data_IF_199495041538
#
_entry.id   IF_199495041538
#
_cell.length_a   1.000
_cell.length_b   1.000
_cell.length_c   1.000
_cell.angle_alpha   90.00
_cell.angle_beta   90.00
_cell.angle_gamma   90.00
#
_symmetry.space_group_name_H-M   'P 1'
#
loop_
_entity.id
_entity.type
_entity.pdbx_description
1 polymer ?
#
# COMPACT_ATOMS: atom_id res chain seq x y z
N UNK A 1 -15.26 13.06 52.11
CA UNK A 1 -14.64 13.77 50.87
C UNK A 1 -13.45 14.09 50.83
N UNK A 2 -12.75 13.28 50.24
CA UNK A 2 -11.60 12.65 49.85
C UNK A 2 -11.12 13.46 48.54
N UNK A 3 -10.20 14.70 48.56
CA UNK A 3 -9.92 15.22 47.02
C UNK A 3 -9.16 14.38 46.02
N UNK A 4 -9.72 14.43 44.96
CA UNK A 4 -9.25 14.22 43.80
C UNK A 4 -7.40 14.11 42.95
N UNK A 5 -6.51 13.42 42.97
CA UNK A 5 -5.30 14.05 42.76
C UNK A 5 -5.33 14.82 41.70
N UNK A 6 -4.26 15.73 41.34
CA UNK A 6 -4.33 16.70 39.91
C UNK A 6 -3.81 15.31 38.82
N UNK A 7 -4.37 15.59 37.45
CA UNK A 7 -4.15 15.17 36.61
C UNK A 7 -2.84 15.47 35.92
N UNK A 8 -1.67 14.69 36.50
CA UNK A 8 -0.33 14.80 36.05
C UNK A 8 -0.43 13.86 34.42
N UNK A 9 -0.49 14.60 33.52
CA UNK A 9 0.48 14.74 32.39
C UNK A 9 1.06 13.62 31.93
N UNK A 10 0.53 12.21 31.36
CA UNK A 10 1.11 11.37 30.79
C UNK A 10 1.74 11.39 29.27
N UNK A 11 1.48 13.04 29.00
CA UNK A 11 1.52 13.26 27.60
C UNK A 11 3.15 12.82 27.30
N UNK A 12 3.92 13.04 28.05
CA UNK A 12 5.48 13.80 27.75
C UNK A 12 6.51 12.41 27.90
N UNK A 13 5.98 11.33 28.88
CA UNK A 13 6.80 9.87 28.87
C UNK A 13 6.49 9.17 27.69
N UNK A 14 5.01 9.34 27.22
CA UNK A 14 4.49 8.34 26.45
C UNK A 14 5.11 9.19 24.63
N UNK A 15 5.56 10.35 24.43
CA UNK A 15 5.60 10.96 23.21
C UNK A 15 7.27 10.29 23.47
N UNK A 16 8.03 10.23 24.55
CA UNK A 16 9.67 9.62 24.32
C UNK A 16 9.58 8.15 24.39
N UNK A 17 8.76 7.03 24.32
CA UNK A 17 8.65 6.02 23.97
C UNK A 17 8.08 5.94 22.23
N UNK A 18 7.28 6.97 22.31
CA UNK A 18 7.38 7.23 20.27
C UNK A 18 8.17 7.18 19.07
N UNK A 19 9.07 8.53 19.82
CA UNK A 19 9.68 8.64 19.33
C UNK A 19 11.28 7.38 18.81
N UNK A 20 11.18 6.68 20.13
CA UNK A 20 12.07 5.37 20.21
C UNK A 20 12.05 4.30 19.09
N UNK A 21 10.66 3.92 19.23
CA UNK A 21 10.17 3.35 18.33
C UNK A 21 10.06 3.23 16.91
N UNK A 22 10.34 4.56 16.28
CA UNK A 22 10.24 5.00 14.80
C UNK A 22 9.12 4.89 14.37
N UNK A 23 7.81 5.06 14.94
CA UNK A 23 6.64 5.22 14.03
C UNK A 23 6.69 6.56 12.68
N UNK A 24 6.81 5.72 11.47
CA UNK A 24 6.72 6.58 10.44
C UNK A 24 5.29 7.04 10.56
N UNK A 25 4.57 8.64 10.80
CA UNK A 25 3.44 9.16 10.58
C UNK A 25 3.81 9.51 8.65
N UNK A 26 3.38 8.73 7.74
CA UNK A 26 2.95 8.67 6.57
C UNK A 26 1.61 8.67 6.05
N UNK A 27 1.61 10.29 6.10
CA UNK A 27 0.16 10.73 5.24
C UNK A 27 0.14 9.58 3.82
N UNK A 28 -1.08 9.59 3.41
CA UNK A 28 -1.44 8.89 2.21
C UNK A 28 -2.79 9.20 2.09
N UNK A 29 -3.05 10.29 1.76
CA UNK A 29 -5.08 10.45 1.47
C UNK A 29 -4.61 9.77 -0.39
N UNK A 30 -5.38 9.07 -0.59
CA UNK A 30 -6.03 8.87 -1.44
C UNK A 30 -6.12 7.57 -2.05
N UNK A 31 -7.10 6.88 -1.05
CA UNK A 31 -7.88 5.85 -1.57
C UNK A 31 -9.68 5.72 -0.76
N UNK A 32 -10.21 6.70 -1.16
CA UNK A 32 -11.39 6.66 -0.55
C UNK A 32 -12.14 5.06 -1.23
N UNK A 33 -12.98 4.37 0.00
CA UNK A 33 -14.08 3.52 0.07
C UNK A 33 -14.52 3.15 -1.30
N UNK A 34 -13.95 1.74 -1.51
CA UNK A 34 -15.40 1.15 -1.88
C UNK A 34 -15.18 -0.31 -0.79
N UNK A 35 -16.68 -0.53 -0.29
CA UNK A 35 -16.70 -1.53 0.53
C UNK A 35 -16.45 -2.83 0.36
N UNK A 36 -15.96 -3.52 -0.70
CA UNK A 36 -15.33 -4.33 -1.24
C UNK A 36 -14.03 -4.59 -1.29
N UNK A 37 -12.97 -3.39 -0.17
CA UNK A 37 -11.94 -3.45 -0.07
C UNK A 37 -11.36 -4.82 1.30
N UNK A 38 -11.29 -5.18 0.97
CA UNK A 38 -10.77 -6.44 1.87
C UNK A 38 -9.64 -5.72 2.46
N UNK A 39 -8.85 -5.46 3.72
CA UNK A 39 -8.09 -4.61 4.06
C UNK A 39 -5.96 -4.95 4.06
N UNK A 40 -6.57 -5.74 2.20
CA UNK A 40 -5.13 -6.43 2.10
C UNK A 40 -4.44 -5.61 1.61
N UNK A 41 -4.16 -3.76 1.17
CA UNK A 41 -3.65 -3.26 0.64
C UNK A 41 -2.09 -2.37 1.73
N UNK A 42 -2.53 -2.60 2.45
CA UNK A 42 -1.86 -2.22 4.02
C UNK A 42 -2.29 -2.59 5.57
N UNK A 43 -2.40 -3.57 5.50
CA UNK A 43 -2.31 -4.34 6.85
C UNK A 43 -1.36 -3.68 8.14
N UNK A 44 -0.41 -3.02 7.91
CA UNK A 44 0.77 -2.34 9.05
C UNK A 44 0.56 -1.26 9.77
N UNK A 45 -0.65 -0.27 9.23
CA UNK A 45 -0.78 1.13 9.51
C UNK A 45 -1.66 0.82 11.08
N UNK A 46 -2.51 0.31 11.10
CA UNK A 46 -3.69 0.11 11.77
C UNK A 46 -3.39 -1.02 12.98
N UNK A 47 -3.71 -2.29 12.14
CA UNK A 47 -3.43 -3.70 13.05
C UNK A 47 -2.00 -3.67 13.46
N UNK A 48 -1.69 -3.04 14.47
CA UNK A 48 -0.61 -3.33 14.93
C UNK A 48 0.13 -3.97 16.26
N UNK A 49 -0.64 -5.23 16.13
CA UNK A 49 -0.97 -6.01 17.15
C UNK A 49 -1.69 -5.81 18.47
N UNK A 50 -2.10 -4.86 18.57
CA UNK A 50 -2.38 -3.42 20.05
C UNK A 50 -3.35 -4.20 20.36
N UNK A 51 -3.02 -4.43 21.87
CA UNK A 51 -3.95 -5.44 22.81
C UNK A 51 -5.55 -5.09 22.89
N UNK A 52 -5.95 -3.60 22.41
CA UNK A 52 -7.07 -3.02 22.37
C UNK A 52 -7.98 -4.00 21.80
N UNK A 53 -9.42 -4.48 21.77
CA UNK A 53 -10.40 -4.82 21.14
C UNK A 53 -11.62 -3.90 20.38
N UNK A 54 -11.43 -4.22 19.10
CA UNK A 54 -11.91 -3.05 18.07
C UNK A 54 -13.28 -3.87 16.98
N UNK A 55 -14.39 -3.11 16.52
CA UNK A 55 -15.23 -4.13 15.77
C UNK A 55 -14.46 -4.79 13.92
N UNK A 56 -14.71 -5.88 14.16
CA UNK A 56 -13.85 -6.53 12.94
C UNK A 56 -12.48 -7.44 13.03
N UNK A 57 -11.78 -7.23 14.97
CA UNK A 57 -10.66 -7.55 15.08
C UNK A 57 -10.82 -9.26 14.79
N UNK A 58 -11.74 -9.60 15.35
CA UNK A 58 -11.71 -11.06 14.93
C UNK A 58 -12.25 -11.76 13.21
N UNK A 59 -12.81 -10.92 12.73
CA UNK A 59 -12.57 -10.92 11.19
C UNK A 59 -11.27 -10.66 10.58
N UNK A 60 -10.84 -10.08 10.80
CA UNK A 60 -9.38 -9.33 10.38
C UNK A 60 -8.32 -10.79 10.66
N UNK A 61 -8.56 -11.24 12.21
CA UNK A 61 -7.89 -12.52 12.09
C UNK A 61 -8.16 -14.16 11.80
N UNK A 62 -8.73 -13.98 11.57
CA UNK A 62 -9.98 -15.06 10.73
C UNK A 62 -9.04 -14.87 9.05
N UNK A 63 -9.67 -14.20 8.43
CA UNK A 63 -8.42 -13.52 7.14
C UNK A 63 -7.28 -13.51 7.36
N UNK A 64 -6.53 -13.17 7.89
CA UNK A 64 -5.35 -13.53 8.35
C UNK A 64 -4.47 -14.80 8.56
N UNK A 65 -5.72 -15.82 9.16
CA UNK A 65 -5.38 -17.38 9.29
C UNK A 65 -5.83 -18.26 7.67
N UNK A 66 -6.28 -17.54 6.47
CA UNK A 66 -7.26 -18.23 5.79
C UNK A 66 -6.12 -17.74 4.87
N UNK A 67 -5.44 -16.96 4.43
CA UNK A 67 -5.17 -16.13 3.69
C UNK A 67 -5.52 -15.53 2.61
N UNK A 68 -4.87 -14.38 1.93
CA UNK A 68 -5.82 -13.67 0.81
C UNK A 68 -5.50 -14.36 -0.21
N UNK A 69 -6.56 -14.02 -1.03
CA UNK A 69 -6.34 -14.90 -2.60
C UNK A 69 -6.31 -13.71 -3.55
N UNK A 70 -6.07 -12.39 -3.43
CA UNK A 70 -6.17 -11.02 -4.02
C UNK A 70 -5.02 -10.80 -3.51
N UNK A 71 -4.55 -9.90 -4.30
CA UNK A 71 -3.14 -8.91 -3.29
C UNK A 71 -3.59 -7.58 -4.44
N UNK A 72 -3.31 -6.02 -3.91
CA UNK A 72 -3.19 -5.04 -4.55
C UNK A 72 -1.42 -4.90 -5.09
N UNK A 73 -1.31 -5.06 -6.13
CA UNK A 73 0.17 -4.90 -6.96
C UNK A 73 0.30 -3.43 -7.57
N UNK A 74 0.89 -2.77 -7.87
CA UNK A 74 1.39 -1.74 -9.03
C UNK A 74 2.02 -2.14 -10.43
N UNK A 75 1.49 -1.47 -11.22
CA UNK A 75 1.70 -2.04 -12.46
C UNK A 75 2.63 -0.83 -13.36
N UNK A 76 3.13 -1.38 -14.39
CA UNK A 76 3.61 -0.08 -15.11
C UNK A 76 3.80 -0.33 -16.72
N UNK A 77 2.99 0.18 -17.68
CA UNK A 77 2.93 -0.19 -18.82
C UNK A 77 2.95 1.05 -19.55
N UNK A 78 3.67 0.63 -21.04
CA UNK A 78 3.90 1.14 -22.37
C UNK A 78 2.63 1.45 -22.70
N UNK A 79 2.41 2.60 -23.01
CA UNK A 79 0.56 2.94 -23.87
C UNK A 79 1.35 4.07 -24.96
N UNK A 80 0.67 4.45 -25.67
CA UNK A 80 0.89 5.49 -26.45
C UNK A 80 0.09 6.59 -26.36
N UNK A 81 -1.29 6.91 -26.63
CA UNK A 81 -2.12 8.41 -26.21
C UNK A 81 -3.16 8.19 -25.37
N UNK A 82 -3.49 6.56 -24.42
CA UNK A 82 -4.32 6.15 -23.52
C UNK A 82 -3.30 5.88 -22.16
N UNK A 83 -3.69 6.18 -21.19
CA UNK A 83 -3.60 5.61 -19.52
C UNK A 83 -5.13 5.18 -19.42
N UNK A 84 -4.60 4.16 -18.47
CA UNK A 84 -5.52 3.68 -16.83
C UNK A 84 -5.87 4.69 -16.36
N UNK A 85 -7.39 4.41 -16.07
CA UNK A 85 -7.92 5.63 -14.93
C UNK A 85 -8.57 4.84 -13.83
N UNK A 86 -8.76 3.24 -14.19
CA UNK A 86 -9.54 2.47 -13.12
C UNK A 86 -10.36 1.09 -13.63
N UNK A 87 -10.68 0.72 -13.05
CA UNK A 87 -11.94 -0.44 -13.44
C UNK A 87 -11.85 -1.05 -14.77
N UNK A 88 -10.50 -1.34 -15.21
CA UNK A 88 -9.98 -1.98 -16.59
C UNK A 88 -9.56 -3.17 -16.67
N UNK A 89 -9.90 -4.23 -17.32
CA UNK A 89 -10.08 -5.67 -17.16
C UNK A 89 -7.99 -5.96 -17.50
N UNK A 90 -7.94 -6.89 -16.49
CA UNK A 90 -6.21 -7.22 -16.54
C UNK A 90 -6.45 -8.82 -17.08
N UNK A 91 -5.92 -9.24 -17.80
CA UNK A 91 -5.40 -10.48 -18.76
C UNK A 91 -4.50 -11.03 -18.55
N UNK A 92 -4.37 -12.32 -18.25
CA UNK A 92 -3.37 -13.01 -18.08
C UNK A 92 -3.76 -14.33 -18.72
N UNK A 93 -2.84 -14.98 -20.02
CA UNK A 93 -2.91 -16.53 -20.49
C UNK A 93 -4.34 -16.48 -21.30
N UNK A 94 -4.49 -15.17 -21.62
CA UNK A 94 -6.48 -14.87 -22.06
C UNK A 94 -7.38 -15.45 -21.23
N UNK A 95 -7.11 -15.36 -19.82
CA UNK A 95 -8.20 -15.23 -18.98
C UNK A 95 -8.16 -13.73 -18.15
N UNK A 96 -9.09 -13.63 -17.85
CA UNK A 96 -9.61 -12.00 -17.03
C UNK A 96 -9.04 -12.72 -15.80
N UNK A 97 -7.78 -12.30 -14.98
CA UNK A 97 -7.53 -12.27 -13.65
C UNK A 97 -8.33 -11.34 -12.65
N UNK A 98 -8.40 -10.12 -12.74
CA UNK A 98 -8.20 -9.34 -12.07
C UNK A 98 -8.50 -7.41 -13.04
N UNK A 99 -8.91 -6.49 -11.82
CA UNK A 99 -9.08 -5.27 -12.49
C UNK A 99 -8.06 -4.41 -11.89
N UNK A 100 -7.66 -2.96 -12.54
CA UNK A 100 -7.33 -2.00 -12.15
C UNK A 100 -8.14 -0.81 -11.40
N UNK A 101 -7.70 -1.15 -10.10
CA UNK A 101 -8.49 0.32 -9.38
C UNK A 101 -8.37 1.68 -9.46
N UNK A 102 -7.28 2.17 -9.70
CA UNK A 102 -6.69 3.55 -10.17
C UNK A 102 -5.61 3.50 -10.99
N UNK A 103 -5.52 4.73 -12.15
CA UNK A 103 -4.07 4.70 -13.22
C UNK A 103 -4.01 6.13 -13.22
N UNK A 104 -2.75 6.45 -13.48
CA UNK A 104 -2.49 7.62 -14.10
C UNK A 104 -1.12 7.48 -15.34
N UNK A 105 -0.95 8.47 -15.58
CA UNK A 105 0.45 8.30 -16.42
C UNK A 105 1.83 9.16 -15.80
N UNK A 106 2.72 8.68 -15.46
CA UNK A 106 3.93 9.18 -14.93
C UNK A 106 4.82 9.54 -15.37
N UNK A 107 5.14 10.73 -15.35
CA UNK A 107 6.32 12.01 -15.87
C UNK A 107 7.67 11.29 -15.18
N UNK A 108 7.92 10.83 -14.23
CA UNK A 108 9.07 10.46 -14.01
C UNK A 108 9.65 9.59 -14.42
N UNK A 109 8.85 8.24 -14.89
CA UNK A 109 9.55 7.19 -15.71
C UNK A 109 9.00 6.90 -16.67
N UNK A 110 8.09 8.16 -17.30
CA UNK A 110 7.79 8.39 -19.21
C UNK A 110 6.59 7.25 -19.21
N UNK A 111 6.14 6.37 -18.40
CA UNK A 111 5.45 5.25 -18.51
C UNK A 111 4.04 5.71 -17.59
N UNK A 112 2.66 4.64 -18.04
CA UNK A 112 2.10 4.83 -17.28
C UNK A 112 1.95 3.64 -16.06
N UNK A 113 1.34 3.94 -14.81
CA UNK A 113 0.73 3.39 -13.64
C UNK A 113 -0.55 2.99 -13.54
N UNK A 114 -1.09 1.88 -12.89
CA UNK A 114 -2.02 1.37 -12.58
C UNK A 114 -1.70 0.77 -11.19
N UNK A 115 -2.86 0.89 -9.80
CA UNK A 115 -2.87 -0.04 -8.87
C UNK A 115 -3.98 -1.31 -9.85
N UNK A 116 -3.98 -2.59 -9.29
CA UNK A 116 -4.19 -3.85 -9.50
C UNK A 116 -4.84 -4.48 -8.42
N UNK A 117 -5.72 -5.13 -8.80
CA UNK A 117 -5.99 -6.39 -7.92
C UNK A 117 -5.64 -7.42 -8.58
N UNK A 118 -4.63 -8.58 -8.34
CA UNK A 118 -4.31 -9.66 -9.19
C UNK A 118 -4.41 -11.09 -8.28
N UNK A 119 -4.75 -12.30 -8.62
CA UNK A 119 -4.24 -12.99 -7.77
C UNK A 119 -3.28 -13.39 -6.79
N UNK A 120 -3.09 -14.17 -5.97
CA UNK A 120 -1.27 -14.09 -5.10
C UNK A 120 -0.58 -14.70 -6.10
N UNK A 121 -0.90 -15.73 -6.63
CA UNK A 121 -0.10 -16.95 -7.65
C UNK A 121 0.71 -15.52 -8.57
N UNK A 122 -0.04 -14.73 -8.97
CA UNK A 122 0.45 -13.66 -10.42
C UNK A 122 1.13 -12.06 -9.19
N UNK A 123 1.04 -12.35 -8.21
CA UNK A 123 1.42 -10.53 -7.64
C UNK A 123 3.14 -10.42 -7.56
N UNK A 124 4.07 -11.92 -8.04
CA UNK A 124 5.54 -11.33 -8.07
C UNK A 124 5.69 -10.41 -8.80
N UNK A 125 6.75 -9.31 -8.33
CA UNK A 125 7.82 -8.57 -8.66
C UNK A 125 8.40 -8.73 -10.11
N UNK A 126 8.05 -8.11 -11.45
CA UNK A 126 8.30 -8.69 -12.66
C UNK A 126 7.50 -9.77 -12.88
N UNK A 127 6.43 -9.97 -12.51
CA UNK A 127 5.33 -10.68 -13.15
C UNK A 127 4.63 -10.23 -14.62
N UNK A 128 4.56 -10.51 -16.14
CA UNK A 128 3.74 -9.62 -16.67
C UNK A 128 2.47 -9.92 -16.88
N UNK A 129 1.70 -9.17 -17.16
CA UNK A 129 -0.24 -9.06 -17.48
C UNK A 129 -0.23 -7.95 -18.59
N UNK A 130 -1.42 -8.77 -19.08
CA UNK A 130 -1.90 -7.14 -19.91
C UNK A 130 -2.95 -6.36 -19.31
N UNK A 131 -3.49 -5.54 -19.67
CA UNK A 131 -4.36 -4.57 -19.53
C UNK A 131 -4.93 -4.43 -20.40
N UNK A 132 -6.33 -4.45 -20.60
CA UNK A 132 -7.35 -3.64 -21.60
C UNK A 132 -7.35 -2.16 -21.57
N UNK A 133 -7.13 -1.64 -22.40
CA UNK A 133 -7.57 -0.55 -22.49
C UNK A 133 -7.96 -0.15 -23.53
N UNK A 134 -9.80 0.59 -23.83
CA UNK A 134 -10.35 0.84 -25.02
C UNK A 134 -10.24 -0.30 -25.92
N UNK A 135 -10.28 -1.29 -25.95
CA UNK A 135 -9.82 -2.88 -26.64
C UNK A 135 -8.74 -3.22 -27.06
N UNK A 136 -8.00 -2.50 -26.56
CA UNK A 136 -6.44 -3.01 -27.06
C UNK A 136 -5.82 -3.65 -25.99
N UNK A 137 -5.05 -4.58 -25.80
CA UNK A 137 -4.50 -4.94 -24.66
C UNK A 137 -3.22 -4.98 -24.74
N UNK A 138 -2.31 -3.97 -23.38
CA UNK A 138 -1.52 -3.17 -23.19
C UNK A 138 -0.52 -4.32 -22.28
N UNK A 139 0.79 -4.51 -22.58
CA UNK A 139 1.16 -5.16 -22.09
C UNK A 139 2.27 -4.63 -20.81
N UNK A 140 2.17 -5.14 -19.67
CA UNK A 140 2.11 -4.00 -18.16
C UNK A 140 2.93 -5.51 -17.47
N UNK A 141 3.91 -4.79 -16.44
CA UNK A 141 4.75 -5.25 -15.80
C UNK A 141 4.58 -5.03 -13.92
N UNK A 142 4.51 -6.46 -13.01
CA UNK A 142 4.28 -5.82 -11.87
C UNK A 142 5.59 -5.51 -11.26
N UNK A 143 5.28 -3.75 -10.60
CA UNK A 143 7.19 -3.25 -10.01
C UNK A 143 7.12 -3.24 -8.92
N UNK A 144 8.06 -3.36 -7.84
CA UNK A 144 8.29 -2.85 -6.57
C UNK A 144 7.72 -1.63 -6.03
N UNK A 145 6.85 -1.64 -4.95
CA UNK A 145 6.04 -0.43 -4.49
C UNK A 145 7.02 0.12 -3.28
N UNK A 146 7.07 1.07 -2.57
CA UNK A 146 6.94 2.33 -3.37
C UNK A 146 8.23 2.83 -4.93
N UNK A 147 7.65 3.58 -6.13
CA UNK A 147 8.26 4.11 -7.34
C UNK A 147 8.98 4.76 -6.89
N UNK A 148 8.64 5.99 -5.81
CA UNK A 148 9.04 6.97 -5.72
C UNK A 148 9.32 7.06 -4.13
N UNK A 149 10.69 6.88 -3.41
CA UNK A 149 10.69 7.27 -2.00
C UNK A 149 10.26 8.55 -1.76
N UNK A 150 9.33 9.06 -0.58
CA UNK A 150 9.07 10.31 0.31
C UNK A 150 10.40 10.43 0.80
N UNK A 151 10.42 11.71 0.58
CA UNK A 151 11.10 13.00 1.33
C UNK A 151 11.30 12.50 2.76
N UNK A 152 10.42 11.67 3.74
CA UNK A 152 11.00 11.49 4.95
C UNK A 152 11.74 10.34 5.13
N UNK A 153 11.54 9.38 3.83
CA UNK A 153 12.26 8.27 3.82
C UNK A 153 13.32 8.41 3.53
N UNK A 154 13.60 8.75 2.53
CA UNK A 154 15.13 9.33 1.91
C UNK A 154 15.99 10.27 2.84
N UNK A 155 15.50 11.22 3.62
CA UNK A 155 16.10 11.60 4.46
C UNK A 155 16.65 11.11 5.60
N UNK A 156 15.91 9.98 5.96
CA UNK A 156 16.05 8.92 7.01
C UNK A 156 16.77 7.99 6.58
N UNK A 157 17.13 7.69 5.36
CA UNK A 157 18.11 6.82 4.40
C UNK A 157 19.41 7.70 4.29
N UNK A 158 19.61 8.77 4.07
CA UNK A 158 20.80 9.20 4.18
C UNK A 158 21.20 9.61 5.42
N UNK A 159 20.94 9.83 6.85
CA UNK A 159 21.43 10.11 8.12
C UNK A 159 21.99 8.50 8.29
N UNK A 160 20.97 7.66 8.09
CA UNK A 160 22.17 6.49 8.70
C UNK A 160 23.14 6.08 7.63
N UNK A 161 23.12 6.46 6.51
CA UNK A 161 24.24 6.66 5.70
C UNK A 161 25.57 6.99 5.60
N UNK A 162 25.51 8.25 7.00
CA UNK A 162 26.72 9.20 6.97
C UNK A 162 27.53 8.73 7.78
N UNK A 163 27.08 7.60 8.94
CA UNK A 163 27.84 6.85 10.66
C UNK A 163 28.44 5.95 10.40
N UNK A 164 28.76 5.71 9.18
CA UNK A 164 30.12 4.25 8.83
C UNK A 164 31.43 5.07 8.30
N UNK A 165 31.58 6.03 8.42
CA UNK A 165 32.83 6.83 8.31
C UNK A 165 33.67 7.26 9.36
N UNK A 166 34.34 6.42 9.53
CA UNK A 166 35.36 6.87 10.57
C UNK A 166 36.51 5.67 11.10
#
# INVERSE_FOLDING_TARGET
>A
MSALPPADFIGKQALKQIKAKGLKRRLVCLTLATDDVDPEGNESIWYNGKPADFIGKQALKQIKAKGLKRRLVCLTLATDDVDPEGNESIWYNGKVVGNTTSGSYSYSIQKSLAFAYVPTELSTVGQQVEVELLGNNYPAVIIQEPLVLTEPTRNRLQRKGGTDKT
#
